data_IF_251371018781
#
_entry.id   IF_251371018781
#
_cell.length_a   1.000
_cell.length_b   1.000
_cell.length_c   1.000
_cell.angle_alpha   90.00
_cell.angle_beta   90.00
_cell.angle_gamma   90.00
#
_symmetry.space_group_name_H-M   'P 1'
#
loop_
_entity.id
_entity.type
_entity.pdbx_description
1 polymer ?
#
# COMPACT_ATOMS: atom_id res chain seq x y z
N UNK A 1 29.38 -30.90 8.56
CA UNK A 1 28.10 -31.42 7.81
C UNK A 1 27.57 -30.72 6.84
N UNK A 2 27.65 -30.73 5.56
CA UNK A 2 27.05 -29.83 4.45
C UNK A 2 25.84 -29.67 4.89
N UNK A 3 24.93 -28.76 4.65
CA UNK A 3 23.79 -28.49 4.87
C UNK A 3 23.31 -28.88 3.36
N UNK A 4 23.12 -29.65 2.76
CA UNK A 4 22.49 -29.76 1.16
C UNK A 4 21.29 -29.29 0.97
N UNK A 5 21.17 -27.87 1.15
CA UNK A 5 19.48 -27.62 0.50
C UNK A 5 18.21 -28.44 -0.21
N UNK A 6 17.72 -28.62 -0.03
CA UNK A 6 16.91 -29.86 -0.55
C UNK A 6 16.48 -29.09 -1.52
N UNK A 7 15.74 -30.14 -2.97
CA UNK A 7 15.13 -29.61 -3.62
C UNK A 7 13.68 -28.72 -3.31
N UNK A 8 13.03 -29.28 -2.26
CA UNK A 8 11.71 -28.73 -2.07
C UNK A 8 12.32 -27.69 -1.39
N UNK A 9 13.11 -27.49 -0.94
CA UNK A 9 13.46 -25.78 -0.31
C UNK A 9 14.20 -24.92 -1.31
N UNK A 10 14.04 -25.14 -2.36
CA UNK A 10 14.25 -24.48 -3.22
C UNK A 10 13.23 -24.20 -4.59
N UNK A 11 12.04 -25.20 -4.51
CA UNK A 11 10.57 -24.74 -4.57
C UNK A 11 10.09 -24.00 -3.86
N UNK A 12 10.17 -24.08 -2.35
CA UNK A 12 9.27 -23.36 -1.62
C UNK A 12 10.42 -21.78 -2.11
N UNK A 13 10.92 -21.82 -1.97
CA UNK A 13 12.00 -20.20 -2.02
C UNK A 13 11.48 -19.54 -3.17
N UNK A 14 11.62 -20.66 -4.77
CA UNK A 14 10.94 -19.96 -5.67
C UNK A 14 9.48 -19.65 -5.95
N UNK A 15 8.89 -20.10 -5.13
CA UNK A 15 7.16 -20.12 -4.79
C UNK A 15 7.07 -18.85 -4.46
N UNK A 16 7.72 -18.65 -3.05
CA UNK A 16 7.54 -17.37 -2.14
C UNK A 16 8.41 -16.01 -2.53
N UNK A 17 9.19 -16.27 -4.01
CA UNK A 17 10.03 -15.14 -4.56
C UNK A 17 8.37 -14.64 -5.62
N UNK A 18 8.43 -15.52 -6.25
CA UNK A 18 7.19 -15.36 -7.26
C UNK A 18 5.90 -14.54 -6.44
N UNK A 19 5.18 -15.24 -5.69
CA UNK A 19 4.38 -14.74 -4.68
C UNK A 19 4.68 -12.78 -4.16
N UNK A 20 6.05 -13.05 -3.77
CA UNK A 20 6.16 -11.29 -2.87
C UNK A 20 6.20 -10.46 -4.35
N UNK A 21 7.22 -10.91 -5.12
CA UNK A 21 6.43 -10.22 -6.99
C UNK A 21 5.44 -9.89 -7.37
N UNK A 22 4.58 -10.78 -6.86
CA UNK A 22 3.65 -10.50 -8.13
C UNK A 22 2.81 -9.52 -6.96
N UNK A 23 2.87 -9.66 -5.51
CA UNK A 23 1.91 -8.81 -4.45
C UNK A 23 2.47 -7.69 -4.91
N UNK A 24 4.26 -7.55 -5.22
CA UNK A 24 4.14 -6.43 -5.05
C UNK A 24 4.27 -5.17 -6.46
N UNK A 25 3.75 -5.50 -7.31
CA UNK A 25 3.31 -5.34 -8.73
C UNK A 25 1.34 -5.05 -8.60
N UNK A 26 0.92 -5.84 -7.95
CA UNK A 26 -0.39 -5.89 -7.42
C UNK A 26 -0.70 -4.27 -6.50
N UNK A 27 0.26 -4.38 -5.93
CA UNK A 27 0.65 -3.22 -4.53
C UNK A 27 1.16 -1.99 -5.69
N UNK A 28 1.96 -2.14 -5.98
CA UNK A 28 2.39 -0.49 -7.08
C UNK A 28 0.72 -0.57 -7.83
N UNK A 29 0.29 -0.80 -8.66
CA UNK A 29 -0.85 -0.71 -9.24
C UNK A 29 -2.01 -0.51 -8.41
N UNK A 30 -1.86 -0.73 -6.82
CA UNK A 30 -3.26 -0.34 -6.63
C UNK A 30 -2.77 1.12 -5.81
N UNK A 31 -1.64 1.26 -5.41
CA UNK A 31 -1.17 2.56 -4.95
C UNK A 31 -0.96 3.69 -6.14
N UNK A 32 -0.84 3.32 -7.44
CA UNK A 32 -0.81 4.64 -8.52
C UNK A 32 -2.38 4.89 -8.50
N UNK A 33 -3.48 4.06 -8.60
CA UNK A 33 -4.77 4.45 -8.58
C UNK A 33 -5.04 5.23 -7.33
N UNK A 34 -4.71 4.87 -6.50
CA UNK A 34 -4.85 5.77 -5.09
C UNK A 34 -3.99 7.09 -5.23
N UNK A 35 -2.83 7.24 -5.88
CA UNK A 35 -2.15 8.37 -5.99
C UNK A 35 -2.91 9.19 -6.71
N UNK A 36 -3.56 9.12 -7.57
CA UNK A 36 -4.53 9.56 -8.51
C UNK A 36 -5.76 9.56 -8.33
N UNK A 37 -6.48 9.23 -7.24
CA UNK A 37 -7.39 9.48 -6.23
C UNK A 37 -7.25 10.64 -4.80
N UNK A 38 -6.00 10.46 -4.54
CA UNK A 38 -5.19 11.38 -3.81
C UNK A 38 -4.95 13.33 -4.45
N UNK A 39 -4.91 12.97 -5.90
CA UNK A 39 -4.65 14.10 -6.47
C UNK A 39 -5.68 15.21 -6.57
N UNK A 40 -6.72 13.89 -7.08
CA UNK A 40 -8.34 14.69 -7.62
C UNK A 40 -8.43 15.56 -6.27
N UNK A 41 -8.55 14.82 -5.03
CA UNK A 41 -9.20 15.09 -3.99
C UNK A 41 -8.28 16.40 -3.60
N UNK A 42 -7.07 16.22 -3.45
CA UNK A 42 -6.30 17.10 -2.80
C UNK A 42 -7.08 18.83 -3.68
N UNK A 43 -7.67 18.62 -4.93
CA UNK A 43 -7.98 19.71 -5.96
C UNK A 43 -9.43 20.22 -5.21
N UNK A 44 -9.70 19.35 -5.21
CA UNK A 44 -11.25 19.00 -4.48
C UNK A 44 -11.38 19.75 -2.81
N UNK A 45 -10.86 19.09 -2.30
CA UNK A 45 -10.68 20.59 -1.16
C UNK A 45 -10.06 21.53 -1.46
N UNK A 46 -8.76 21.50 -1.78
CA UNK A 46 -8.44 23.35 -2.39
C UNK A 46 -10.20 24.02 -2.86
N UNK A 47 -10.53 23.47 -3.61
CA UNK A 47 -11.59 24.23 -3.99
C UNK A 47 -12.61 24.68 -3.23
N UNK A 48 -12.56 23.93 -2.09
CA UNK A 48 -13.82 23.77 -1.16
C UNK A 48 -13.51 24.95 0.13
N UNK A 49 -12.62 25.04 0.40
CA UNK A 49 -11.75 26.11 1.07
C UNK A 49 -12.01 27.23 0.66
N UNK A 50 -11.43 27.18 -0.62
CA UNK A 50 -11.96 28.67 -0.96
C UNK A 50 -13.09 29.60 -1.26
N UNK A 51 -14.00 28.59 -0.68
CA UNK A 51 -15.58 29.01 -0.95
C UNK A 51 -15.99 28.96 0.72
N UNK A 52 -15.53 29.34 1.98
CA UNK A 52 -15.50 28.76 3.68
C UNK A 52 -17.12 28.52 3.76
N UNK A 53 -18.18 29.67 3.07
CA UNK A 53 -19.89 29.93 3.17
C UNK A 53 -20.21 28.60 2.92
N UNK A 54 -19.70 27.63 2.00
CA UNK A 54 -20.19 26.23 1.58
C UNK A 54 -19.56 25.57 2.69
N UNK A 55 -18.50 25.47 3.27
CA UNK A 55 -18.79 24.35 4.61
C UNK A 55 -19.84 24.65 5.74
N UNK A 56 -20.55 23.34 5.43
CA UNK A 56 -21.69 23.29 6.44
C UNK A 56 -21.21 22.28 7.35
N UNK A 57 -21.45 21.78 8.65
CA UNK A 57 -21.73 20.83 9.36
C UNK A 57 -21.07 19.51 8.16
N UNK A 58 -22.22 19.64 7.49
CA UNK A 58 -22.44 18.35 6.77
C UNK A 58 -21.32 17.67 5.54
N UNK A 59 -21.26 18.93 4.95
CA UNK A 59 -19.71 19.35 4.09
C UNK A 59 -18.25 19.00 4.71
N UNK A 60 -18.05 19.50 6.05
CA UNK A 60 -17.00 19.28 7.20
C UNK A 60 -17.10 17.94 7.60
N UNK A 61 -18.22 17.11 7.92
CA UNK A 61 -18.18 15.86 8.33
C UNK A 61 -17.46 14.80 6.66
N UNK A 62 -17.53 15.26 5.72
CA UNK A 62 -17.55 14.62 4.65
C UNK A 62 -16.07 14.71 3.86
N UNK A 63 -15.28 16.28 4.12
CA UNK A 63 -14.07 16.03 4.16
C UNK A 63 -13.23 15.17 5.26
N UNK A 64 -13.99 15.21 6.09
CA UNK A 64 -13.48 14.43 7.63
C UNK A 64 -13.45 13.03 7.65
N UNK A 65 -14.62 12.41 6.75
CA UNK A 65 -14.89 11.03 6.36
C UNK A 65 -13.20 10.65 5.80
N UNK A 66 -13.80 11.48 4.31
CA UNK A 66 -12.61 11.24 3.58
C UNK A 66 -11.37 11.09 3.69
N UNK A 67 -10.85 11.88 4.53
CA UNK A 67 -9.41 12.33 5.02
C UNK A 67 -9.25 11.13 5.84
N UNK A 68 -10.11 10.82 6.41
CA UNK A 68 -9.86 9.53 7.70
C UNK A 68 -9.53 8.00 6.92
N UNK A 69 -10.57 8.45 5.92
CA UNK A 69 -10.25 6.99 4.52
C UNK A 69 -8.65 6.84 3.91
N UNK A 70 -8.24 8.03 3.66
CA UNK A 70 -6.77 8.42 2.94
C UNK A 70 -5.80 8.05 4.14
N UNK A 71 -5.89 8.16 5.09
CA UNK A 71 -5.43 8.10 6.28
C UNK A 71 -5.18 6.30 6.33
N UNK A 72 -6.12 6.04 6.64
CA UNK A 72 -6.29 4.22 6.77
C UNK A 72 -5.69 3.54 5.42
N UNK A 73 -5.85 3.75 4.23
CA UNK A 73 -5.32 3.24 3.15
C UNK A 73 -3.98 3.45 2.93
N UNK A 74 -3.65 4.97 3.44
CA UNK A 74 -1.84 5.06 3.17
C UNK A 74 -1.27 4.24 4.69
N UNK A 75 -1.87 4.01 5.79
CA UNK A 75 -1.62 2.81 6.40
C UNK A 75 -1.79 1.30 6.14
N UNK A 76 -2.47 1.38 5.26
CA UNK A 76 -2.35 -0.10 4.83
C UNK A 76 -1.42 -0.52 3.46
N UNK A 77 -1.51 0.43 2.82
CA UNK A 77 -0.07 0.39 2.09
C UNK A 77 1.36 0.56 2.75
N UNK A 78 1.21 1.44 3.69
CA UNK A 78 2.59 0.88 4.64
C UNK A 78 3.04 -0.28 5.41
N UNK A 79 1.94 -1.16 5.53
CA UNK A 79 1.87 -1.86 6.44
C UNK A 79 2.28 -3.18 5.17
N UNK A 80 1.44 -3.29 4.05
CA UNK A 80 2.15 -4.25 3.23
C UNK A 80 3.61 -3.59 2.37
N UNK A 81 4.16 -2.98 2.39
CA UNK A 81 5.27 -2.63 1.91
C UNK A 81 6.18 -3.43 2.76
N UNK A 82 6.01 -3.08 4.04
CA UNK A 82 6.49 -3.53 4.94
C UNK A 82 6.91 -5.10 5.47
N UNK A 83 5.70 -6.20 5.29
CA UNK A 83 5.29 -7.25 4.88
C UNK A 83 6.29 -7.90 3.68
N UNK A 84 6.18 -7.30 2.18
CA UNK A 84 6.75 -7.55 1.40
C UNK A 84 8.28 -7.53 1.60
N UNK A 85 8.95 -6.58 2.17
CA UNK A 85 10.20 -6.15 2.36
C UNK A 85 10.81 -6.91 3.76
N UNK A 86 9.50 -7.69 4.38
CA UNK A 86 10.16 -8.37 5.32
C UNK A 86 10.68 -10.03 4.82
N UNK A 87 9.60 -10.22 4.09
CA UNK A 87 9.37 -11.51 3.47
C UNK A 87 10.87 -11.42 1.90
N UNK A 88 11.06 -10.86 1.63
CA UNK A 88 12.09 -10.42 0.93
C UNK A 88 13.56 -10.53 1.59
N UNK A 89 13.24 -10.18 2.10
CA UNK A 89 14.91 -9.77 3.59
C UNK A 89 15.07 -11.64 4.22
N UNK A 90 13.99 -12.06 4.43
CA UNK A 90 13.89 -13.71 4.53
C UNK A 90 14.51 -14.52 3.65
N UNK A 91 13.91 -14.28 2.46
CA UNK A 91 14.04 -14.69 1.32
C UNK A 91 15.77 -14.97 0.98
N UNK A 92 16.63 -13.54 0.98
CA UNK A 92 17.65 -13.35 0.72
C UNK A 92 18.99 -13.96 2.03
N UNK A 93 18.14 -14.23 3.11
CA UNK A 93 18.73 -14.85 4.12
C UNK A 93 18.66 -16.62 4.25
N UNK A 94 17.70 -17.12 3.22
CA UNK A 94 17.77 -18.71 3.17
C UNK A 94 18.89 -18.56 2.12
N UNK A 95 19.53 -18.04 1.02
CA UNK A 95 20.20 -18.20 0.07
C UNK A 95 21.72 -17.91 0.82
#
# INVERSE_FOLDING_TARGET
>A
MSNSISEEDLLEHEARREQLASESLSLCDSFNKFSDECSFLCDALAAVVREPECITPETSEGIWYVNYKLKMQIRSYRDQIDEIHNGLRELKLKL
#
